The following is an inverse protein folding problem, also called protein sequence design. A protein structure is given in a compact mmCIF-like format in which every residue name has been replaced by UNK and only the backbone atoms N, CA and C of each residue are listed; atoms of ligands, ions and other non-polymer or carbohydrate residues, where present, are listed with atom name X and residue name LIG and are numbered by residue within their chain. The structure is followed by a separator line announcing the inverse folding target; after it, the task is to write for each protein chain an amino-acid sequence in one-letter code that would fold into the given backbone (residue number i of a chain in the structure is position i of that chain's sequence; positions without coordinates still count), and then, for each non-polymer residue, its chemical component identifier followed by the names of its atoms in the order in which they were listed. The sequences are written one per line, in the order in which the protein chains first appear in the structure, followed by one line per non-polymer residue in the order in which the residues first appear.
data_IF_385563886393
#
_entry.id   IF_385563886393
#
_cell.length_a   1.000
_cell.length_b   1.000
_cell.length_c   1.000
_cell.angle_alpha   90.00
_cell.angle_beta   90.00
_cell.angle_gamma   90.00
#
_symmetry.space_group_name_H-M   'P 1'
#
loop_
_entity.id
_entity.type
_entity.pdbx_description
1 polymer ?
#
# COMPACT_ATOMS: atom_id res chain seq x y z
N UNK A 1 44.51 -46.26 50.25
CA UNK A 1 43.95 -45.09 50.09
C UNK A 1 43.94 -44.01 49.02
N UNK A 2 43.20 -44.52 47.71
CA UNK A 2 43.19 -44.21 46.37
C UNK A 2 42.25 -43.42 46.09
N UNK A 3 42.15 -41.89 45.90
CA UNK A 3 40.87 -41.03 45.19
C UNK A 3 40.85 -41.04 44.20
N UNK A 4 40.11 -41.97 42.98
CA UNK A 4 39.38 -41.48 41.68
C UNK A 4 39.08 -40.62 41.57
N UNK A 5 39.32 -39.55 40.67
CA UNK A 5 38.98 -38.54 40.53
C UNK A 5 38.52 -38.63 38.91
N UNK A 6 37.18 -38.82 38.62
CA UNK A 6 36.14 -39.05 37.44
C UNK A 6 36.30 -37.62 36.51
N UNK A 7 36.45 -37.34 35.58
CA UNK A 7 36.81 -36.43 34.71
C UNK A 7 34.99 -36.59 33.79
N UNK A 8 34.41 -35.61 34.15
CA UNK A 8 33.26 -35.78 33.35
C UNK A 8 33.72 -34.64 31.81
N UNK A 9 33.68 -35.29 30.62
CA UNK A 9 33.71 -34.66 29.41
C UNK A 9 32.15 -34.51 29.18
N UNK A 10 32.10 -33.30 29.13
CA UNK A 10 30.30 -32.40 28.85
C UNK A 10 31.27 -31.98 26.68
N UNK A 11 30.51 -32.89 26.33
CA UNK A 11 30.49 -32.91 24.98
C UNK A 11 29.62 -31.49 24.56
N UNK A 12 30.13 -30.02 24.31
CA UNK A 12 29.25 -29.06 23.39
C UNK A 12 29.08 -29.72 22.05
N UNK A 13 27.93 -29.87 21.86
CA UNK A 13 26.91 -30.21 20.66
C UNK A 13 26.67 -28.77 20.27
N UNK A 14 27.79 -28.54 19.02
CA UNK A 14 27.45 -27.44 18.23
C UNK A 14 26.36 -27.83 16.95
N UNK A 15 25.08 -27.07 17.63
CA UNK A 15 24.22 -27.13 16.12
C UNK A 15 24.53 -25.85 15.10
N UNK A 16 25.25 -26.65 14.20
CA UNK A 16 25.26 -25.54 13.25
C UNK A 16 24.24 -25.27 12.34
N UNK A 17 23.56 -23.88 12.55
CA UNK A 17 22.42 -23.65 11.80
C UNK A 17 23.03 -23.22 10.73
N UNK A 18 22.82 -24.21 9.60
CA UNK A 18 23.28 -24.17 7.79
C UNK A 18 22.18 -22.76 7.54
N UNK A 19 21.86 -21.62 7.33
CA UNK A 19 21.01 -21.18 6.39
C UNK A 19 21.22 -21.31 5.50
N UNK A 20 20.87 -21.96 4.73
CA UNK A 20 20.62 -22.09 2.95
C UNK A 20 19.78 -21.02 2.55
N UNK A 21 21.36 -19.99 2.26
CA UNK A 21 21.47 -19.10 1.58
C UNK A 21 20.78 -19.17 0.01
N UNK A 22 19.28 -19.19 -0.38
CA UNK A 22 19.24 -19.58 -1.82
C UNK A 22 20.05 -19.19 -2.36
N UNK A 23 20.45 -19.85 -3.48
CA UNK A 23 20.57 -18.54 -4.58
C UNK A 23 20.24 -17.49 -5.06
N UNK A 24 20.81 -16.25 -5.19
CA UNK A 24 19.54 -15.01 -5.15
C UNK A 24 20.05 -14.95 -6.95
N UNK A 25 18.93 -15.51 -7.60
CA UNK A 25 19.04 -15.67 -9.15
C UNK A 25 18.73 -14.00 -9.86
N UNK A 26 19.64 -14.18 -10.97
CA UNK A 26 20.30 -12.87 -11.54
C UNK A 26 18.96 -12.06 -11.53
N UNK A 27 18.86 -10.34 -11.63
CA UNK A 27 18.13 -9.26 -11.88
C UNK A 27 17.92 -9.84 -13.44
N UNK A 28 16.93 -8.76 -13.80
CA UNK A 28 16.36 -9.06 -15.00
C UNK A 28 15.84 -10.39 -15.66
N UNK A 29 15.26 -11.14 -14.43
CA UNK A 29 14.52 -12.31 -14.72
C UNK A 29 13.60 -12.47 -13.92
N UNK A 30 12.68 -13.46 -14.86
CA UNK A 30 11.45 -13.84 -13.59
C UNK A 30 11.84 -14.59 -12.48
N UNK A 31 11.82 -14.86 -11.67
CA UNK A 31 12.44 -15.88 -10.26
C UNK A 31 10.98 -16.27 -9.72
N UNK A 32 11.24 -18.28 -9.52
CA UNK A 32 10.43 -18.52 -9.21
C UNK A 32 10.91 -19.00 -7.47
N UNK A 33 10.04 -18.78 -6.38
CA UNK A 33 10.70 -18.46 -4.80
C UNK A 33 9.04 -19.08 -4.45
N UNK A 34 10.23 -19.33 -3.17
CA UNK A 34 8.64 -20.39 -2.07
C UNK A 34 8.98 -19.85 -0.43
N UNK A 35 8.29 -19.87 0.16
CA UNK A 35 8.23 -19.58 1.46
C UNK A 35 7.94 -20.28 2.66
N UNK A 36 7.82 -20.52 3.60
CA UNK A 36 7.61 -21.51 4.76
C UNK A 36 6.12 -20.25 5.13
N UNK A 37 5.11 -20.83 4.91
CA UNK A 37 3.57 -20.09 5.28
C UNK A 37 3.11 -20.56 6.27
N UNK A 38 3.38 -20.48 7.69
CA UNK A 38 3.38 -20.79 8.48
C UNK A 38 1.65 -21.01 8.77
N UNK A 39 0.92 -20.24 8.86
CA UNK A 39 -0.28 -20.14 8.94
C UNK A 39 -1.25 -21.32 8.26
N UNK A 40 -0.45 -21.60 7.05
CA UNK A 40 -1.27 -22.66 6.44
C UNK A 40 -0.51 -24.35 6.15
N UNK A 41 0.74 -24.05 7.03
CA UNK A 41 1.62 -25.62 7.29
C UNK A 41 2.81 -26.21 6.07
N UNK A 42 2.65 -25.04 5.06
CA UNK A 42 3.26 -25.40 3.88
C UNK A 42 3.95 -24.49 3.51
N UNK A 43 5.20 -24.62 2.31
CA UNK A 43 5.72 -23.50 1.60
C UNK A 43 4.67 -23.29 0.10
N UNK A 44 4.50 -21.79 0.18
CA UNK A 44 4.23 -21.33 -0.94
C UNK A 44 4.65 -20.74 -2.17
N UNK A 45 4.21 -20.75 -2.92
CA UNK A 45 5.40 -20.08 -4.17
C UNK A 45 5.23 -18.89 -4.50
N UNK A 46 5.82 -17.87 -4.87
CA UNK A 46 5.74 -16.67 -5.41
C UNK A 46 6.24 -16.14 -6.54
N UNK A 47 6.16 -14.87 -7.52
CA UNK A 47 6.88 -15.25 -8.45
C UNK A 47 7.81 -13.27 -8.47
N UNK A 48 8.83 -13.55 -8.92
CA UNK A 48 9.50 -12.19 -8.46
C UNK A 48 9.85 -11.76 -9.46
N UNK A 49 10.09 -10.49 -9.86
CA UNK A 49 10.97 -9.62 -11.10
C UNK A 49 12.01 -9.00 -10.62
N UNK A 50 13.04 -8.71 -10.66
CA UNK A 50 13.71 -7.79 -9.72
C UNK A 50 14.30 -7.00 -11.26
N UNK A 51 14.65 -5.52 -11.53
CA UNK A 51 15.06 -5.18 -12.79
C UNK A 51 17.11 -5.08 -12.81
N UNK A 52 17.74 -5.30 -13.74
CA UNK A 52 19.06 -4.97 -13.58
C UNK A 52 19.86 -3.44 -13.08
N UNK A 53 18.72 -2.66 -13.20
CA UNK A 53 18.86 -1.56 -12.17
C UNK A 53 18.62 -1.70 -11.21
N UNK A 54 17.69 -2.89 -10.53
CA UNK A 54 18.17 -2.09 -9.02
C UNK A 54 19.36 -2.28 -8.31
N UNK A 55 19.13 -1.22 -7.34
CA UNK A 55 20.27 -0.86 -6.21
C UNK A 55 19.55 -0.52 -5.04
N UNK A 56 20.38 -1.58 -4.22
CA UNK A 56 20.25 -1.60 -2.97
C UNK A 56 20.13 -0.26 -1.86
N UNK A 57 20.75 1.09 -2.08
CA UNK A 57 21.01 2.20 -1.74
C UNK A 57 19.95 2.98 -2.51
N UNK A 58 18.99 2.19 -3.55
CA UNK A 58 18.22 3.35 -4.19
C UNK A 58 16.96 2.52 -4.03
N UNK A 59 15.96 3.34 -2.63
CA UNK A 59 14.51 2.38 -2.84
C UNK A 59 13.58 2.50 -4.06
N UNK A 60 13.28 1.15 -4.35
CA UNK A 60 12.30 1.05 -6.08
C UNK A 60 11.03 0.83 -5.46
N UNK A 61 10.07 1.35 -6.46
CA UNK A 61 8.79 1.15 -6.47
C UNK A 61 8.33 -0.12 -6.73
N UNK A 62 7.35 -1.11 -6.03
CA UNK A 62 7.16 -2.01 -5.96
C UNK A 62 5.66 -2.63 -6.42
N UNK A 63 5.31 -3.22 -7.88
CA UNK A 63 4.43 -3.86 -7.95
C UNK A 63 3.79 -5.14 -7.77
N UNK A 64 2.69 -4.87 -6.76
CA UNK A 64 2.21 -6.06 -6.26
C UNK A 64 0.96 -6.93 -7.58
N UNK A 65 0.99 -7.92 -8.44
CA UNK A 65 0.18 -8.61 -9.04
C UNK A 65 -0.26 -9.55 -8.88
N UNK A 66 -2.03 -9.75 -8.57
CA UNK A 66 -2.89 -10.74 -8.39
C UNK A 66 -3.12 -11.44 -9.81
N UNK A 67 -3.09 -12.66 -9.85
CA UNK A 67 -3.53 -13.61 -10.86
C UNK A 67 -5.11 -13.83 -11.12
N UNK A 68 -5.60 -14.46 -11.84
CA UNK A 68 -7.09 -14.45 -11.95
C UNK A 68 -7.28 -16.07 -11.54
N UNK A 69 -8.51 -16.45 -11.72
CA UNK A 69 -9.37 -17.70 -10.97
C UNK A 69 -8.28 -18.57 -12.07
N UNK A 70 -8.09 -19.63 -11.47
CA UNK A 70 -7.50 -20.79 -12.54
C UNK A 70 -5.94 -20.61 -12.68
N UNK A 71 -5.58 -19.13 -12.47
CA UNK A 71 -4.24 -18.81 -12.93
C UNK A 71 -3.16 -19.10 -11.43
N UNK A 72 -1.75 -18.51 -12.16
CA UNK A 72 -0.53 -18.72 -11.11
C UNK A 72 -0.14 -17.45 -11.14
N UNK A 73 1.14 -17.46 -10.08
CA UNK A 73 1.73 -16.43 -9.98
C UNK A 73 2.99 -16.00 -11.39
N UNK A 74 2.87 -17.59 -11.61
CA UNK A 74 3.81 -17.51 -13.21
C UNK A 74 3.22 -16.95 -14.50
N UNK A 75 1.98 -16.90 -14.42
CA UNK A 75 1.54 -16.69 -15.33
C UNK A 75 1.41 -14.99 -15.77
N UNK A 76 0.55 -14.67 -14.53
CA UNK A 76 0.28 -13.20 -14.03
C UNK A 76 1.50 -12.20 -14.51
N UNK A 77 3.09 -12.27 -14.09
CA UNK A 77 4.04 -11.55 -14.11
C UNK A 77 4.51 -12.06 -15.32
N UNK A 78 4.10 -12.60 -16.62
CA UNK A 78 4.20 -12.46 -17.62
C UNK A 78 3.02 -12.15 -18.94
N UNK A 79 2.33 -11.30 -18.47
CA UNK A 79 1.62 -10.71 -19.07
C UNK A 79 2.33 -9.54 -20.09
N UNK A 80 1.84 -9.48 -21.14
CA UNK A 80 3.25 -9.01 -21.96
C UNK A 80 3.02 -7.44 -21.76
N UNK A 81 4.56 -6.89 -21.33
CA UNK A 81 4.66 -5.49 -21.07
C UNK A 81 5.18 -5.16 -19.69
N UNK A 82 5.03 -6.48 -18.82
CA UNK A 82 4.92 -6.26 -17.54
C UNK A 82 6.29 -5.95 -16.74
N UNK A 83 7.10 -7.21 -17.52
CA UNK A 83 8.38 -7.31 -17.13
C UNK A 83 9.32 -6.34 -17.93
N UNK A 84 8.66 -5.78 -18.94
CA UNK A 84 9.34 -4.73 -20.10
C UNK A 84 9.64 -2.97 -19.17
N UNK A 85 8.25 -2.72 -18.88
CA UNK A 85 8.10 -1.63 -18.27
C UNK A 85 8.95 -1.62 -17.02
N UNK A 86 8.59 -2.96 -16.42
CA UNK A 86 9.29 -2.91 -14.60
C UNK A 86 10.47 -2.27 -14.80
N UNK A 87 11.13 -3.39 -15.78
CA UNK A 87 12.73 -2.88 -16.54
C UNK A 87 13.05 -1.48 -16.47
N UNK A 88 12.13 -0.82 -17.76
CA UNK A 88 12.52 0.33 -18.31
C UNK A 88 12.40 1.58 -17.01
N UNK A 89 11.43 1.26 -16.19
CA UNK A 89 10.97 1.86 -14.81
C UNK A 89 11.83 1.99 -13.44
N UNK A 90 12.38 0.70 -13.54
CA UNK A 90 13.43 0.23 -12.40
C UNK A 90 11.79 -0.36 -11.07
N UNK A 91 11.20 -0.71 -11.46
CA UNK A 91 10.19 -1.47 -10.92
C UNK A 91 10.20 -2.84 -10.07
N UNK A 92 10.47 -2.97 -8.80
CA UNK A 92 10.17 -4.27 -8.30
C UNK A 92 8.68 -4.77 -8.80
N UNK A 93 8.75 -6.19 -9.19
CA UNK A 93 7.11 -7.20 -9.61
C UNK A 93 6.83 -8.13 -8.45
N UNK A 94 5.95 -8.70 -8.17
CA UNK A 94 6.04 -9.29 -7.28
C UNK A 94 5.00 -10.05 -7.35
N UNK A 95 4.29 -11.31 -7.52
CA UNK A 95 2.87 -11.86 -7.62
C UNK A 95 2.66 -12.93 -6.27
N UNK A 96 2.11 -12.94 -5.63
CA UNK A 96 1.79 -14.24 -4.65
C UNK A 96 0.62 -14.99 -5.23
N UNK A 97 0.76 -16.02 -4.92
CA UNK A 97 -0.01 -17.04 -5.61
C UNK A 97 -1.10 -17.06 -4.68
N UNK A 98 -1.78 -16.37 -3.43
CA UNK A 98 -3.35 -16.49 -2.50
C UNK A 98 -3.57 -17.63 -2.79
N UNK A 99 -2.59 -18.02 -1.71
CA UNK A 99 -2.58 -19.28 -0.91
C UNK A 99 -2.73 -20.68 -2.08
N UNK A 100 -3.50 -20.52 -3.06
CA UNK A 100 -3.92 -21.12 -4.51
C UNK A 100 -4.80 -20.22 -5.26
N UNK A 101 -5.00 -21.17 -6.61
CA UNK A 101 -5.49 -20.28 -7.59
C UNK A 101 -7.09 -19.83 -7.85
N UNK A 102 -7.45 -20.22 -6.38
CA UNK A 102 -9.15 -19.72 -6.41
C UNK A 102 -9.60 -18.76 -4.54
N UNK A 103 -8.21 -18.76 -4.43
CA UNK A 103 -8.52 -18.31 -2.80
C UNK A 103 -9.42 -16.92 -2.51
N UNK A 104 -9.37 -15.79 -3.94
CA UNK A 104 -9.82 -14.64 -4.31
C UNK A 104 -9.40 -14.03 -3.28
N UNK A 105 -7.91 -14.05 -2.59
CA UNK A 105 -7.32 -12.52 -1.88
C UNK A 105 -8.40 -12.52 -0.68
N UNK A 106 -9.24 -13.35 -0.25
CA UNK A 106 -10.03 -12.23 0.86
C UNK A 106 -11.56 -11.79 0.43
N UNK A 107 -11.60 -11.47 -1.32
CA UNK A 107 -12.80 -10.38 -1.75
C UNK A 107 -13.92 -11.39 -1.37
N UNK A 108 -14.41 -12.87 -1.37
CA UNK A 108 -15.42 -13.50 -1.46
C UNK A 108 -15.45 -13.96 0.42
N UNK A 109 -15.10 -12.88 1.31
CA UNK A 109 -15.11 -13.14 3.07
C UNK A 109 -13.61 -13.99 3.22
N UNK A 110 -13.67 -14.12 4.38
CA UNK A 110 -12.73 -15.25 5.39
C UNK A 110 -13.07 -16.71 4.92
N UNK A 111 -13.97 -17.70 4.52
CA UNK A 111 -14.24 -18.63 4.29
C UNK A 111 -13.70 -19.00 3.19
N UNK A 112 -14.61 -20.27 2.70
CA UNK A 112 -14.46 -20.81 1.09
C UNK A 112 -15.53 -19.59 0.18
N UNK A 113 -14.94 -19.12 -0.69
CA UNK A 113 -15.52 -17.87 -1.45
C UNK A 113 -17.21 -18.43 -1.96
N UNK A 114 -17.88 -17.73 -2.90
CA UNK A 114 -19.07 -17.68 -3.55
C UNK A 114 -19.48 -19.47 -4.31
N UNK A 115 -18.09 -19.66 -4.79
CA UNK A 115 -18.39 -21.16 -5.98
C UNK A 115 -18.50 -22.25 -4.72
N UNK A 116 -18.58 -22.21 -3.47
CA UNK A 116 -18.75 -23.16 -2.42
C UNK A 116 -17.26 -23.92 -2.60
N UNK A 117 -17.74 -25.04 -1.29
CA UNK A 117 -16.11 -25.57 -0.88
C UNK A 117 -15.79 -26.50 -1.71
N UNK A 118 -14.48 -26.87 -2.42
CA UNK A 118 -13.57 -27.77 -3.06
C UNK A 118 -13.34 -28.52 -2.27
N UNK A 119 -13.10 -29.53 -2.44
CA UNK A 119 -12.55 -30.90 -1.24
C UNK A 119 -11.18 -30.72 -1.30
N UNK A 120 -10.61 -30.46 -0.46
CA UNK A 120 -9.14 -30.02 0.00
C UNK A 120 -8.43 -28.62 0.45
N UNK A 121 -9.84 -27.84 -0.08
CA UNK A 121 -9.47 -26.47 0.70
C UNK A 121 -9.70 -26.08 2.09
N UNK A 122 -9.54 -25.47 2.69
CA UNK A 122 -9.38 -24.80 4.26
C UNK A 122 -10.71 -24.26 4.60
N UNK A 123 -11.49 -24.38 5.59
CA UNK A 123 -12.15 -23.51 6.04
C UNK A 123 -11.87 -22.23 5.66
N UNK A 124 -10.73 -21.57 6.29
CA UNK A 124 -10.54 -20.61 6.28
C UNK A 124 -9.66 -19.84 4.94
N UNK A 125 -9.99 -20.15 3.40
CA UNK A 125 -9.23 -20.15 2.62
C UNK A 125 -9.40 -18.68 2.38
N UNK A 126 -10.11 -17.79 2.46
CA UNK A 126 -10.03 -16.36 1.92
C UNK A 126 -8.75 -15.84 3.05
N UNK A 127 -9.36 -15.86 4.31
CA UNK A 127 -8.12 -15.56 5.40
C UNK A 127 -6.85 -15.71 5.03
N UNK A 128 -6.53 -17.03 4.34
CA UNK A 128 -5.22 -17.39 3.78
C UNK A 128 -4.72 -17.27 2.47
N UNK A 129 -5.83 -16.96 2.04
CA UNK A 129 -5.40 -16.29 0.44
C UNK A 129 -5.14 -14.78 0.92
N UNK A 130 -5.61 -13.91 1.60
CA UNK A 130 -5.14 -12.66 2.29
C UNK A 130 -3.76 -12.33 2.79
N UNK A 131 -4.06 -13.40 3.83
CA UNK A 131 -2.29 -13.56 4.22
C UNK A 131 -1.13 -14.16 3.29
N UNK A 132 -1.30 -14.26 2.72
CA UNK A 132 -0.32 -14.84 1.76
C UNK A 132 0.13 -13.54 1.07
N UNK A 133 -0.84 -12.79 0.29
CA UNK A 133 -0.43 -11.50 0.31
C UNK A 133 0.47 -10.83 0.78
N UNK A 134 -0.25 -10.19 1.97
CA UNK A 134 0.64 -9.69 3.00
C UNK A 134 2.26 -10.01 3.90
N UNK A 135 2.52 -11.64 3.52
CA UNK A 135 3.29 -12.88 3.70
C UNK A 135 4.59 -11.41 2.64
N UNK A 136 4.20 -12.01 1.63
CA UNK A 136 4.98 -12.02 0.59
C UNK A 136 5.17 -10.69 0.27
N UNK A 137 4.16 -9.49 0.56
CA UNK A 137 4.91 -7.97 0.68
C UNK A 137 5.86 -7.85 1.23
N UNK A 138 5.43 -8.18 2.78
CA UNK A 138 6.33 -8.17 4.22
C UNK A 138 8.02 -8.80 3.70
N UNK A 139 7.76 -9.86 3.01
CA UNK A 139 9.19 -10.69 2.78
C UNK A 139 9.95 -9.50 1.60
N UNK A 140 9.42 -8.94 0.83
CA UNK A 140 9.85 -8.04 -0.30
C UNK A 140 10.39 -6.83 -0.06
N UNK A 141 9.92 -6.40 1.56
CA UNK A 141 10.21 -5.52 1.97
C UNK A 141 11.31 -5.46 2.48
N UNK A 142 11.38 -6.40 3.55
CA UNK A 142 12.44 -6.99 4.56
C UNK A 142 13.46 -7.03 3.30
N UNK A 143 13.54 -7.80 2.10
CA UNK A 143 14.58 -8.32 1.14
C UNK A 143 15.41 -6.84 0.65
N UNK A 144 14.66 -6.03 -0.10
CA UNK A 144 14.75 -4.97 -1.04
C UNK A 144 14.33 -3.60 -0.35
N UNK A 145 15.02 -2.57 -0.74
CA UNK A 145 15.08 -1.40 -0.39
C UNK A 145 13.88 -0.83 -1.45
N UNK A 146 12.61 -1.05 -0.79
CA UNK A 146 11.31 -0.47 -1.63
C UNK A 146 11.10 1.06 -0.81
N UNK A 147 10.78 1.54 -2.27
CA UNK A 147 9.59 3.01 -1.75
C UNK A 147 8.49 3.01 -1.05
N UNK A 148 8.43 3.29 0.14
CA UNK A 148 7.20 3.47 0.74
C UNK A 148 5.92 3.67 0.22
N UNK A 149 6.24 4.98 -0.15
CA UNK A 149 5.75 5.72 -1.10
C UNK A 149 4.63 5.15 -2.63
N UNK A 150 5.77 4.29 -3.04
CA UNK A 150 5.63 3.95 -4.31
C UNK A 150 5.64 2.08 -4.52
N UNK A 151 3.98 1.91 -3.60
CA UNK A 151 3.79 0.58 -3.40
C UNK A 151 2.86 0.77 -4.29
N UNK A 152 2.30 -0.16 -5.07
CA UNK A 152 0.60 -0.51 -6.28
C UNK A 152 0.12 -1.96 -5.98
N UNK A 153 -0.70 -1.85 -6.40
CA UNK A 153 -1.47 -3.58 -6.11
C UNK A 153 -2.19 -3.31 -7.86
N UNK A 154 -2.52 -4.58 -8.58
CA UNK A 154 -2.75 -4.44 -9.40
C UNK A 154 -3.30 -6.30 -9.62
N UNK A 155 -4.26 -6.22 -10.61
CA UNK A 155 -4.80 -7.97 -10.19
C UNK A 155 -5.86 -8.15 -11.82
N UNK A 156 -5.85 -9.16 -11.98
CA UNK A 156 -6.99 -9.49 -12.97
C UNK A 156 -8.03 -10.44 -12.63
N UNK A 157 -9.44 -10.68 -13.08
CA UNK A 157 -10.28 -11.38 -12.61
C UNK A 157 -10.58 -11.65 -11.13
N UNK A 158 -10.07 -12.64 -10.68
CA UNK A 158 -10.49 -12.74 -9.28
C UNK A 158 -9.09 -11.84 -8.94
N UNK A 159 -8.26 -11.58 -9.25
CA UNK A 159 -6.81 -10.81 -8.94
C UNK A 159 -7.67 -9.14 -8.68
N UNK A 160 -8.38 -8.58 -9.83
CA UNK A 160 -9.17 -7.21 -10.19
C UNK A 160 -10.20 -6.89 -8.88
N UNK A 161 -11.17 -8.38 -8.15
CA UNK A 161 -11.50 -8.46 -7.47
C UNK A 161 -10.56 -8.49 -5.83
N UNK A 162 -9.69 -8.78 -5.78
CA UNK A 162 -8.94 -9.09 -4.52
C UNK A 162 -8.03 -7.79 -4.86
N UNK A 163 -7.75 -7.04 -5.60
CA UNK A 163 -7.09 -5.49 -5.54
C UNK A 163 -8.26 -4.26 -5.29
N UNK A 164 -9.77 -4.39 -5.25
CA UNK A 164 -11.11 -4.08 -4.54
C UNK A 164 -10.95 -3.79 -3.20
N UNK A 165 -10.58 -5.12 -2.44
CA UNK A 165 -10.80 -5.42 -1.30
C UNK A 165 -9.60 -5.23 -0.60
N UNK A 166 -8.53 -5.85 -1.11
CA UNK A 166 -7.12 -5.60 0.00
C UNK A 166 -6.44 -3.84 -0.03
N UNK A 167 -7.58 -3.09 -1.53
CA UNK A 167 -7.39 -1.58 -1.49
C UNK A 167 -8.05 -0.90 -0.28
N UNK A 168 -8.92 -1.39 -0.53
CA UNK A 168 -9.65 -1.25 0.67
C UNK A 168 -9.69 -1.28 2.43
N UNK A 169 -9.07 -2.94 2.55
CA UNK A 169 -8.93 -3.30 3.91
C UNK A 169 -7.54 -2.57 4.19
N UNK A 170 -6.21 -2.31 3.48
CA UNK A 170 -5.39 -1.74 3.46
C UNK A 170 -4.86 -0.84 2.88
N UNK A 171 -6.19 0.17 2.98
CA UNK A 171 -5.88 1.86 2.52
C UNK A 171 -4.42 2.48 2.39
N UNK A 172 -4.21 2.37 3.74
CA UNK A 172 -2.74 3.19 3.97
C UNK A 172 -1.70 2.42 3.43
N UNK A 173 -1.41 1.54 2.63
CA UNK A 173 -0.71 0.64 1.92
C UNK A 173 0.20 1.39 0.45
N UNK A 174 -1.19 1.29 -0.08
CA UNK A 174 -1.24 1.43 -1.87
C UNK A 174 -1.19 2.91 -2.05
N UNK A 175 -0.07 3.12 -3.21
CA UNK A 175 -0.17 4.20 -3.52
C UNK A 175 -1.02 5.16 -4.75
N UNK A 176 -1.56 3.39 -5.46
CA UNK A 176 -2.52 3.33 -6.45
C UNK A 176 -3.27 1.96 -6.62
N UNK A 177 -4.01 1.90 -7.49
CA UNK A 177 -4.73 0.32 -7.12
C UNK A 177 -5.33 0.40 -8.95
N UNK A 178 -4.95 -1.24 -9.69
CA UNK A 178 -5.41 -1.21 -11.08
C UNK A 178 -6.14 -2.72 -10.70
N UNK A 179 -7.69 -2.91 -10.75
CA UNK A 179 -8.48 -3.93 -11.02
C UNK A 179 -8.40 -4.02 -12.21
N UNK A 180 -7.80 -5.10 -12.93
CA UNK A 180 -8.42 -5.28 -14.46
C UNK A 180 -9.47 -6.34 -14.46
N UNK A 181 -10.63 -5.99 -15.50
CA UNK A 181 -11.85 -6.99 -15.23
C UNK A 181 -12.30 -7.12 -14.24
N UNK A 182 -12.47 -6.78 -13.16
CA UNK A 182 -12.18 -7.23 -11.20
C UNK A 182 -13.78 -7.95 -11.13
N UNK A 183 -13.42 -8.68 -11.21
CA UNK A 183 -14.51 -9.85 -10.42
C UNK A 183 -14.97 -10.00 -9.03
N UNK A 184 -15.71 -8.57 -8.32
CA UNK A 184 -15.41 -8.19 -7.44
C UNK A 184 -17.08 -8.80 -7.37
N UNK A 185 -17.88 -9.05 -6.81
CA UNK A 185 -19.11 -9.48 -6.06
C UNK A 185 -19.89 -8.89 -4.59
N UNK A 186 -18.89 -8.05 -3.97
CA UNK A 186 -19.25 -7.47 -2.43
C UNK A 186 -19.99 -6.17 -3.13
N UNK A 187 -20.27 -5.46 -1.80
CA UNK A 187 -21.11 -4.41 -2.33
C UNK A 187 -19.95 -3.32 -2.53
N UNK A 188 -20.68 -2.50 -3.81
CA UNK A 188 -20.01 -1.38 -4.25
C UNK A 188 -19.51 0.01 -3.11
N UNK A 189 -20.07 -0.07 -2.23
CA UNK A 189 -19.63 0.80 -1.00
C UNK A 189 -18.68 0.80 -0.57
N UNK A 190 -17.83 -0.23 -0.85
CA UNK A 190 -16.45 -0.35 -0.49
C UNK A 190 -15.52 0.63 -1.13
N UNK A 191 -15.82 1.32 -1.78
CA UNK A 191 -15.35 2.40 -2.59
C UNK A 191 -15.07 3.50 -1.76
N UNK A 192 -15.83 3.73 -0.75
CA UNK A 192 -15.82 4.51 0.15
C UNK A 192 -14.61 4.25 1.28
N UNK A 193 -13.99 3.20 1.35
CA UNK A 193 -12.90 3.04 2.33
C UNK A 193 -11.61 2.90 1.40
N UNK A 194 -11.48 2.96 0.14
CA UNK A 194 -10.50 2.95 -0.98
C UNK A 194 -9.66 4.55 -0.68
N UNK A 195 -8.78 4.92 -0.14
CA UNK A 195 -8.16 6.62 -0.43
C UNK A 195 -7.55 6.61 -1.52
N UNK A 196 -6.47 5.45 -2.39
CA UNK A 196 -5.62 5.19 -3.07
C UNK A 196 -6.49 5.50 -4.51
N UNK A 197 -5.92 6.81 -5.41
CA UNK A 197 -6.35 6.14 -6.83
C UNK A 197 -6.30 5.00 -7.52
N UNK A 198 -7.55 4.95 -8.13
CA UNK A 198 -7.21 3.49 -8.57
C UNK A 198 -7.92 3.83 -10.46
N UNK A 199 -7.48 3.11 -11.70
CA UNK A 199 -7.74 2.78 -12.58
C UNK A 199 -8.27 1.62 -13.03
N UNK A 200 -9.40 1.34 -12.64
CA UNK A 200 -10.29 0.09 -13.26
C UNK A 200 -10.45 -0.16 -14.92
N UNK A 201 -10.09 -0.95 -15.55
CA UNK A 201 -9.93 -1.11 -16.83
C UNK A 201 -10.78 -2.62 -16.85
N UNK A 202 -11.49 -2.49 -18.14
CA UNK A 202 -12.64 -3.65 -18.31
C UNK A 202 -12.25 -3.90 -20.53
N UNK A 203 -13.01 -5.13 -20.43
CA UNK A 203 -13.11 -5.09 -22.07
C UNK A 203 -14.60 -4.79 -21.99
N UNK A 204 -15.12 -4.42 -23.39
CA UNK A 204 -16.84 -4.31 -23.44
C UNK A 204 -17.19 -5.88 -24.02
N UNK A 205 -16.23 -6.53 -24.15
CA UNK A 205 -16.81 -7.97 -24.81
C UNK A 205 -16.53 -9.01 -24.24
N UNK A 206 -16.10 -9.10 -23.12
CA UNK A 206 -15.81 -9.67 -22.00
C UNK A 206 -17.05 -10.54 -21.58
N UNK A 207 -17.32 -11.98 -21.37
CA UNK A 207 -18.36 -12.61 -21.18
C UNK A 207 -17.64 -12.94 -19.84
N UNK A 208 -16.76 -13.07 -19.20
CA UNK A 208 -16.22 -13.77 -17.93
C UNK A 208 -17.39 -12.51 -16.45
N UNK A 209 -16.39 -11.53 -16.76
CA UNK A 209 -17.01 -10.60 -15.88
C UNK A 209 -18.07 -9.65 -16.36
N UNK A 210 -19.41 -9.65 -16.20
CA UNK A 210 -20.40 -8.99 -17.49
C UNK A 210 -20.15 -7.02 -17.60
N UNK A 211 -19.75 -6.91 -18.32
CA UNK A 211 -19.05 -5.47 -18.62
C UNK A 211 -20.28 -4.07 -17.30
N UNK A 212 -21.27 -4.83 -17.94
CA UNK A 212 -22.58 -4.16 -16.95
C UNK A 212 -22.17 -3.72 -15.78
N UNK A 213 -21.37 -4.56 -14.79
CA UNK A 213 -21.39 -4.59 -13.57
C UNK A 213 -20.02 -3.73 -13.41
N UNK A 214 -18.94 -4.17 -13.91
CA UNK A 214 -18.03 -2.74 -13.86
C UNK A 214 -18.39 -1.56 -14.34
N UNK A 215 -19.33 -1.76 -15.32
CA UNK A 215 -19.97 0.16 -15.79
C UNK A 215 -20.61 0.77 -14.20
N UNK A 216 -21.39 -0.42 -13.85
CA UNK A 216 -22.20 0.22 -12.07
C UNK A 216 -20.90 0.44 -11.29
N UNK A 217 -19.78 -0.42 -11.25
CA UNK A 217 -18.62 0.21 -10.25
C UNK A 217 -18.31 1.27 -10.43
N UNK A 218 -17.86 1.47 -11.45
CA UNK A 218 -17.41 3.00 -12.40
C UNK A 218 -18.13 4.34 -12.21
N UNK A 219 -19.66 3.93 -12.13
CA UNK A 219 -20.54 5.12 -12.22
C UNK A 219 -20.48 4.66 -10.31
N UNK A 220 -20.38 4.17 -9.15
CA UNK A 220 -20.16 4.34 -8.27
C UNK A 220 -19.10 5.17 -8.03
N UNK A 221 -18.21 4.63 -8.71
CA UNK A 221 -16.64 5.53 -8.19
C UNK A 221 -16.80 6.58 -8.44
N UNK A 222 -17.44 7.47 -9.65
CA UNK A 222 -17.90 8.77 -9.89
C UNK A 222 -17.89 9.60 -9.16
N UNK A 223 -19.02 8.88 -7.89
CA UNK A 223 -20.04 9.40 -6.61
C UNK A 223 -18.65 9.71 -5.30
N UNK A 224 -18.12 8.95 -5.87
CA UNK A 224 -16.72 8.62 -4.48
C UNK A 224 -15.77 9.77 -4.76
N UNK A 225 -15.48 10.23 -3.59
CA UNK A 225 -13.82 11.44 -3.32
C UNK A 225 -12.63 10.44 -4.07
N UNK A 226 -12.19 11.20 -4.56
CA UNK A 226 -10.76 10.99 -5.14
C UNK A 226 -10.68 10.38 -7.03
N UNK A 227 -9.29 10.75 -7.02
CA UNK A 227 -8.70 10.32 -9.06
C UNK A 227 -9.04 9.34 -9.08
N UNK A 228 -10.15 8.81 -9.77
CA UNK A 228 -10.49 7.53 -10.29
C UNK A 228 -10.90 7.51 -11.46
N UNK A 229 -10.47 6.62 -12.24
CA UNK A 229 -10.42 6.74 -13.68
C UNK A 229 -10.68 5.16 -14.21
N UNK A 230 -11.50 5.00 -15.04
CA UNK A 230 -12.27 4.16 -15.86
C UNK A 230 -12.05 3.93 -17.28
N UNK A 231 -11.38 3.07 -17.49
CA UNK A 231 -11.18 2.53 -18.84
C UNK A 231 -12.01 1.46 -19.41
N UNK A 232 -12.40 1.86 -20.39
CA UNK A 232 -12.95 0.39 -21.33
C UNK A 232 -12.53 0.88 -22.34
N UNK A 233 -12.10 -0.82 -22.90
CA UNK A 233 -11.63 -1.16 -24.35
C UNK A 233 -12.20 -2.11 -25.48
N UNK A 234 -12.25 -1.37 -25.97
CA UNK A 234 -13.51 -1.48 -27.37
C UNK A 234 -13.21 -3.08 -27.89
N UNK A 235 -13.92 -3.68 -27.77
CA UNK A 235 -13.64 -5.28 -28.83
C UNK A 235 -12.96 -5.94 -27.87
N UNK A 236 -12.45 -5.68 -26.31
CA UNK A 236 -11.92 -6.54 -25.22
C UNK A 236 -12.62 -7.80 -24.94
N UNK A 237 -11.91 -8.77 -24.43
CA UNK A 237 -12.39 -9.77 -23.69
C UNK A 237 -11.49 -10.24 -22.66
N UNK A 238 -12.43 -10.70 -21.73
CA UNK A 238 -11.55 -11.15 -20.40
C UNK A 238 -10.21 -11.42 -20.34
N UNK A 239 -9.59 -11.72 -21.14
CA UNK A 239 -7.99 -12.64 -21.43
C UNK A 239 -7.32 -11.92 -22.18
N UNK A 240 -7.04 -11.85 -23.69
CA UNK A 240 -6.21 -11.41 -24.29
C UNK A 240 -5.80 -10.41 -24.45
N UNK A 241 -7.03 -9.34 -23.68
CA UNK A 241 -6.89 -8.03 -23.77
C UNK A 241 -5.97 -7.51 -22.77
N UNK A 242 -6.05 -8.21 -21.88
CA UNK A 242 -4.60 -8.10 -20.51
C UNK A 242 -3.56 -8.77 -20.97
N UNK A 243 -3.37 -9.80 -21.24
CA UNK A 243 -1.95 -10.54 -21.11
C UNK A 243 -1.46 -10.46 -22.68
N UNK A 244 -2.00 -9.83 -23.58
CA UNK A 244 -1.26 -9.50 -24.85
C UNK A 244 -1.51 -8.38 -25.57
N UNK A 245 -1.62 -7.50 -24.23
CA UNK A 245 -1.66 -5.89 -24.57
C UNK A 245 -0.44 -5.06 -24.42
N UNK A 246 0.86 -4.84 -24.61
CA UNK A 246 1.44 -4.14 -23.93
C UNK A 246 1.61 -2.46 -23.81
N UNK A 247 1.13 -2.32 -24.92
CA UNK A 247 0.41 -0.61 -24.85
C UNK A 247 -0.64 -0.48 -23.70
N UNK A 248 -1.59 -1.29 -23.29
CA UNK A 248 -2.01 -1.26 -22.25
C UNK A 248 -1.10 -1.41 -20.78
N UNK A 249 0.16 -2.38 -20.45
CA UNK A 249 0.09 -2.43 -19.87
C UNK A 249 1.35 -0.96 -19.67
N UNK A 250 1.53 -0.57 -20.87
CA UNK A 250 2.95 0.94 -20.63
C UNK A 250 1.79 1.82 -20.13
N UNK A 251 0.42 2.11 -20.32
CA UNK A 251 -0.82 2.79 -20.01
C UNK A 251 -0.84 2.36 -18.24
N UNK A 252 -0.85 1.40 -17.97
CA UNK A 252 -1.16 1.28 -16.60
C UNK A 252 0.49 1.52 -15.77
N UNK A 253 1.27 1.36 -15.98
CA UNK A 253 2.48 2.22 -15.55
C UNK A 253 2.87 3.49 -15.67
N UNK A 254 2.19 4.17 -16.24
CA UNK A 254 2.37 5.68 -16.63
C UNK A 254 1.06 6.11 -15.55
N UNK A 255 0.35 5.24 -15.19
CA UNK A 255 -0.47 5.95 -14.37
C UNK A 255 0.02 5.35 -12.81
N UNK A 256 0.92 4.44 -12.84
CA UNK A 256 1.33 4.28 -11.87
C UNK A 256 2.38 5.18 -11.50
N UNK A 257 3.10 5.55 -12.04
CA UNK A 257 4.29 6.37 -11.90
C UNK A 257 3.78 8.14 -11.73
N UNK A 258 2.31 8.31 -11.69
CA UNK A 258 1.30 9.56 -11.96
C UNK A 258 1.03 9.66 -10.49
N UNK A 259 1.50 8.62 -9.55
CA UNK A 259 0.42 8.37 -8.04
C UNK A 259 1.89 7.83 -6.95
N UNK A 260 1.88 8.98 -6.07
CA UNK A 260 2.50 8.96 -5.28
C UNK A 260 2.21 8.24 -3.75
N UNK A 261 2.05 7.55 -3.02
CA UNK A 261 1.14 7.82 -1.18
C UNK A 261 1.37 8.27 -1.18
N UNK A 262 0.79 9.79 -0.35
CA UNK A 262 0.96 10.90 0.03
C UNK A 262 1.20 10.10 1.16
N UNK A 263 1.85 10.37 2.50
CA UNK A 263 1.64 10.11 3.56
C UNK A 263 0.43 11.09 4.26
N UNK A 264 -0.64 10.99 5.17
CA UNK A 264 -1.15 12.11 5.53
C UNK A 264 -0.18 13.28 5.50
N UNK A 265 -0.46 13.93 5.09
CA UNK A 265 0.44 15.39 4.86
C UNK A 265 0.39 15.28 6.16
N UNK A 266 1.54 15.64 7.14
CA UNK A 266 1.94 15.77 8.52
C UNK A 266 1.20 17.39 7.83
N UNK A 267 0.12 17.70 7.85
CA UNK A 267 -0.40 19.43 7.46
C UNK A 267 0.34 19.76 8.64
N UNK A 268 1.65 20.64 8.03
CA UNK A 268 2.28 21.52 9.44
C UNK A 268 1.14 22.35 9.90
N UNK A 269 1.12 21.98 11.07
CA UNK A 269 0.02 22.86 11.42
C UNK A 269 0.25 23.64 11.34
N UNK A 270 -1.26 24.82 10.74
CA UNK A 270 -0.48 26.06 10.46
C UNK A 270 -0.05 26.97 11.22
N UNK A 271 1.12 26.97 10.57
CA UNK A 271 2.21 28.16 11.90
C UNK A 271 1.71 29.22 11.69
N UNK A 272 0.92 30.00 12.63
CA UNK A 272 1.01 31.10 12.76
C UNK A 272 2.55 31.64 12.35
N UNK A 273 2.32 33.00 11.16
CA UNK A 273 3.50 33.10 10.88
C UNK A 273 4.06 34.30 11.92
N UNK A 274 5.63 34.38 12.31
CA UNK A 274 6.19 35.33 13.34
C UNK A 274 6.08 36.48 12.71
N UNK A 275 5.39 37.21 14.10
CA UNK A 275 5.23 38.67 14.07
C UNK A 275 6.02 39.36 15.22
N UNK A 276 5.61 40.02 15.33
CA UNK A 276 6.39 41.48 16.23
C UNK A 276 5.48 41.76 17.49
N UNK A 277 5.59 40.96 18.72
CA UNK A 277 4.79 41.06 19.97
C UNK A 277 5.93 42.38 20.42
N UNK A 278 4.91 43.27 21.05
CA UNK A 278 5.10 44.12 21.99
C UNK A 278 4.54 44.04 23.49
N UNK A 279 5.08 44.24 24.56
CA UNK A 279 4.46 44.83 25.95
C UNK A 279 4.67 45.87 26.19
N UNK A 280 3.55 46.51 27.55
CA UNK A 280 3.34 47.73 27.39
C UNK A 280 4.41 48.35 27.81
N UNK A 281 5.40 48.01 27.98
CA UNK A 281 6.91 48.72 28.48
C UNK A 281 7.95 49.04 27.07
N UNK A 282 7.20 48.39 26.00
CA UNK A 282 8.11 48.51 24.86
C UNK A 282 9.20 47.63 24.01
N UNK A 283 8.95 46.49 24.90
CA UNK A 283 9.91 45.17 24.70
C UNK A 283 9.23 44.50 23.67
N UNK A 284 10.26 43.95 23.09
CA UNK A 284 9.54 43.58 21.38
C UNK A 284 10.05 41.93 21.62
N UNK A 285 9.50 41.13 20.76
CA UNK A 285 9.49 39.74 20.77
C UNK A 285 8.61 39.00 19.65
N UNK A 286 9.64 38.50 18.76
CA UNK A 286 9.58 37.84 17.29
C UNK A 286 8.35 36.47 17.69
N UNK A 287 8.02 36.14 17.88
CA UNK A 287 7.08 35.11 17.86
C UNK A 287 5.75 34.85 16.97
N UNK A 288 5.03 33.70 17.16
CA UNK A 288 3.77 33.65 17.12
C UNK A 288 2.72 33.00 18.20
N UNK A 289 1.54 32.79 17.70
CA UNK A 289 0.68 32.56 18.35
C UNK A 289 0.66 30.78 18.71
N UNK A 290 0.63 30.10 19.98
CA UNK A 290 0.56 28.98 19.75
C UNK A 290 -0.69 28.81 20.46
N UNK A 291 -1.49 28.99 21.85
CA UNK A 291 -3.13 29.34 21.78
C UNK A 291 -3.31 30.31 22.73
N UNK A 292 -4.42 30.56 23.31
CA UNK A 292 -4.80 31.31 24.29
C UNK A 292 -5.97 30.75 24.74
N UNK A 293 -6.26 31.79 26.51
CA UNK A 293 -7.26 31.36 26.85
C UNK A 293 -8.12 32.57 27.11
N UNK A 294 -8.07 33.56 26.32
CA UNK A 294 -8.51 34.52 26.43
C UNK A 294 -7.72 35.57 27.71
N UNK A 295 -7.14 34.87 28.29
CA UNK A 295 -6.76 35.92 29.72
C UNK A 295 -4.99 35.54 29.53
N UNK A 296 -4.42 35.02 28.68
CA UNK A 296 -3.05 34.09 28.48
C UNK A 296 -2.95 34.01 27.10
N UNK A 297 -1.73 34.24 26.40
CA UNK A 297 -1.49 33.94 25.19
C UNK A 297 -0.36 32.77 25.25
N UNK A 298 0.35 32.04 24.69
CA UNK A 298 1.23 31.12 24.38
C UNK A 298 2.06 31.32 23.40
N UNK A 299 2.70 31.93 23.33
CA UNK A 299 3.43 32.56 21.97
C UNK A 299 4.54 31.91 21.86
N UNK A 300 5.08 30.87 20.62
CA UNK A 300 6.31 30.53 20.35
C UNK A 300 7.29 31.68 19.37
N UNK A 301 8.38 31.08 19.65
CA UNK A 301 9.74 31.64 19.36
C UNK A 301 9.99 30.81 17.89
N UNK A 302 10.79 31.88 16.94
CA UNK A 302 11.56 31.42 16.21
C UNK A 302 12.81 29.88 16.40
N UNK A 303 13.04 30.35 17.49
CA UNK A 303 14.22 29.15 18.27
C UNK A 303 13.05 27.64 19.10
N UNK A 304 11.99 27.55 18.62
CA UNK A 304 10.93 26.45 19.17
C UNK A 304 10.98 26.98 20.79
N UNK A 305 11.13 28.01 21.26
CA UNK A 305 10.69 28.13 22.84
C UNK A 305 9.52 29.01 23.21
N UNK A 306 8.81 28.36 23.60
CA UNK A 306 7.56 28.87 24.24
C UNK A 306 7.67 29.29 25.44
N UNK A 307 6.64 30.96 25.79
CA UNK A 307 6.23 31.87 26.29
C UNK A 307 4.95 31.56 26.58
N UNK A 308 4.58 31.38 28.49
CA UNK A 308 2.78 31.97 27.96
C UNK A 308 2.86 33.61 29.17
N UNK A 309 2.15 34.81 28.70
CA UNK A 309 2.46 35.92 29.23
C UNK A 309 0.83 36.42 29.31
N UNK A 310 0.60 37.19 30.03
CA UNK A 310 -0.75 37.70 30.27
C UNK A 310 -1.46 38.37 29.06
N UNK A 311 -2.22 38.37 28.87
CA UNK A 311 -2.97 39.20 27.65
C UNK A 311 -2.67 40.50 27.90
N UNK A 312 -3.22 40.73 28.77
CA UNK A 312 -2.87 42.39 29.66
C UNK A 312 -1.86 43.15 29.66
N UNK A 313 -0.85 42.33 29.57
CA UNK A 313 0.42 43.04 29.47
C UNK A 313 1.15 42.92 28.04
N UNK A 314 0.60 42.91 27.21
CA UNK A 314 0.72 42.89 25.48
C UNK A 314 0.26 44.53 25.43
N UNK A 315 0.55 45.29 24.19
CA UNK A 315 0.03 46.30 23.63
C UNK A 315 -1.03 46.44 23.70
N UNK A 316 -2.21 47.50 23.35
CA UNK A 316 -2.88 47.46 23.06
C UNK A 316 -3.62 46.64 21.28
N UNK A 317 -2.71 47.18 20.40
CA UNK A 317 -2.72 46.73 19.28
C UNK A 317 -2.34 44.89 19.33
N UNK A 318 -1.70 44.16 19.92
CA UNK A 318 -1.33 43.09 20.15
C UNK A 318 -2.61 41.92 20.92
N UNK A 319 -3.20 42.85 22.28
CA UNK A 319 -4.25 42.64 22.79
C UNK A 319 -5.34 42.57 21.43
N UNK A 320 -5.54 43.19 20.88
CA UNK A 320 -6.83 43.21 19.92
C UNK A 320 -6.59 42.10 18.49
N UNK A 321 -5.30 42.14 18.13
CA UNK A 321 -4.64 40.82 17.58
C UNK A 321 -5.07 39.65 17.68
N UNK A 322 -4.78 39.25 18.92
CA UNK A 322 -4.47 38.22 19.85
C UNK A 322 -6.58 37.80 19.94
N UNK A 323 -7.09 39.19 20.21
CA UNK A 323 -8.53 38.94 20.18
C UNK A 323 -9.34 38.08 18.69
N UNK A 324 -8.98 38.99 17.75
CA UNK A 324 -9.20 38.39 16.62
C UNK A 324 -8.66 36.67 16.02
N UNK A 325 -7.43 36.59 16.28
CA UNK A 325 -7.26 35.45 16.65
C UNK A 325 -8.17 34.38 16.85
N UNK A 326 -8.45 34.65 18.06
CA UNK A 326 -8.93 33.77 18.66
C UNK A 326 -10.72 33.52 18.39
N UNK A 327 -11.29 34.10 17.84
CA UNK A 327 -12.41 34.57 17.18
C UNK A 327 -12.36 34.11 15.49
N UNK A 328 -11.39 34.30 14.73
CA UNK A 328 -11.13 33.77 14.09
C UNK A 328 -10.76 31.84 14.23
N UNK A 329 -10.52 31.18 14.86
CA UNK A 329 -9.80 30.02 15.49
C UNK A 329 -11.10 29.21 16.01
N UNK A 330 -12.00 29.62 16.91
CA UNK A 330 -13.41 29.54 16.62
C UNK A 330 -14.48 29.08 15.48
N UNK A 331 -13.96 29.89 14.69
CA UNK A 331 -15.03 29.38 13.10
C UNK A 331 -14.32 28.54 12.46
N UNK A 332 -13.48 28.01 12.55
CA UNK A 332 -12.53 26.49 11.43
C UNK A 332 -13.41 25.69 12.33
N UNK A 333 -14.30 24.74 11.54
CA UNK A 333 -14.92 23.51 11.46
C UNK A 333 -14.38 22.03 11.50
#
# INVERSE_FOLDING_TARGET
MSKTISLLCRALVFVSVTSSLSAQEAPGKIQKRTYPFKEAGKDIEYALYVPESYRKATPAPLLVLLHGLGSNPHEVIRYQGVTVEAEKRGYLVVAPFGYNERGWYGSQGKGQGLFGRTPGDPENLGELSEKDVLNVLGIIRNEFSVDSARIYLAGHSMGGGGTIYLGAEYSDIWAALVPMAPGYTGSFDIIEKIKAPMMVVAGDEDTAVPIQMVRLFAQKMKQASGTHVYKEIAGGNHGTTFYRNPELMTEIFDFLDSKVLRGEEEVEPFQEPLRIFRNKSGKKIEARIVSSDGRKVTIERKDGRTFTVKLSSLSEADQDYVSTWIAESATEP
#
